data_IF_024712936978
#
_entry.id   IF_024712936978
#
_cell.length_a   1.000
_cell.length_b   1.000
_cell.length_c   1.000
_cell.angle_alpha   90.00
_cell.angle_beta   90.00
_cell.angle_gamma   90.00
#
_symmetry.space_group_name_H-M   'P 1'
#
loop_
_entity.id
_entity.type
_entity.pdbx_description
1 polymer ?
#
# COMPACT_ATOMS: atom_id res chain seq x y z
N UNK A 1 -7.24 -16.23 -8.45
CA UNK A 1 -6.74 -15.33 -9.13
C UNK A 1 -4.88 -15.96 -8.60
N UNK A 2 -4.41 -16.52 -10.07
CA UNK A 2 -3.13 -16.92 -9.68
C UNK A 2 -2.44 -16.46 -9.64
N UNK A 3 -1.08 -15.73 -9.04
CA UNK A 3 0.07 -14.60 -9.02
C UNK A 3 0.95 -15.08 -10.18
N UNK A 4 0.96 -14.16 -11.08
CA UNK A 4 1.20 -14.37 -12.20
C UNK A 4 2.94 -13.97 -12.33
N UNK A 5 3.54 -13.74 -11.27
CA UNK A 5 4.62 -13.72 -10.28
C UNK A 5 5.40 -15.03 -10.02
N UNK A 6 6.55 -15.53 -10.20
CA UNK A 6 6.98 -16.52 -10.13
C UNK A 6 7.47 -16.33 -8.91
N UNK A 7 7.14 -17.29 -7.81
CA UNK A 7 7.62 -17.58 -6.35
C UNK A 7 7.03 -16.63 -5.27
N UNK A 8 5.78 -15.74 -5.83
CA UNK A 8 4.58 -14.96 -4.93
C UNK A 8 3.87 -15.79 -4.77
N UNK A 9 3.74 -15.82 -3.40
CA UNK A 9 2.12 -16.41 -2.84
C UNK A 9 1.26 -15.05 -2.11
N UNK A 10 0.20 -15.30 -1.91
CA UNK A 10 -0.33 -14.54 -1.10
C UNK A 10 -0.34 -13.52 0.37
N UNK A 11 0.28 -14.78 0.74
CA UNK A 11 1.21 -14.49 2.30
C UNK A 11 2.06 -13.90 2.27
N UNK A 12 2.57 -13.31 1.47
CA UNK A 12 4.32 -12.66 1.30
C UNK A 12 3.86 -11.29 1.12
N UNK A 13 2.36 -10.61 1.02
CA UNK A 13 2.06 -9.56 0.89
C UNK A 13 2.87 -8.79 2.11
N UNK A 14 2.86 -7.48 1.76
CA UNK A 14 3.51 -6.41 2.90
C UNK A 14 2.02 -6.13 2.87
N UNK A 15 1.61 -5.92 4.32
CA UNK A 15 0.66 -5.24 4.71
C UNK A 15 1.22 -4.08 5.47
N UNK A 16 -0.13 -2.94 6.12
CA UNK A 16 0.38 -1.82 6.92
C UNK A 16 -1.23 -1.86 7.51
N UNK A 17 -1.24 -1.53 9.09
CA UNK A 17 -2.60 -0.87 9.50
C UNK A 17 -2.78 0.49 9.54
N UNK A 18 -4.09 0.82 8.97
CA UNK A 18 -4.62 1.92 8.62
C UNK A 18 -5.48 2.35 9.61
N UNK A 19 -6.34 1.73 10.06
CA UNK A 19 -7.46 1.79 11.00
C UNK A 19 -7.14 2.69 12.39
N UNK A 20 -8.04 3.46 13.15
CA UNK A 20 -8.10 4.08 14.33
C UNK A 20 -8.97 2.64 15.18
N UNK A 21 -8.32 2.30 16.58
CA UNK A 21 -8.93 1.84 17.03
C UNK A 21 -10.54 2.72 17.69
N UNK A 22 -10.63 3.68 17.57
CA UNK A 22 -11.81 4.33 17.57
C UNK A 22 -12.21 5.21 17.43
N UNK A 23 -13.69 5.26 16.83
CA UNK A 23 -14.71 4.26 16.73
C UNK A 23 -15.04 3.24 16.44
N UNK A 24 -14.12 2.68 16.04
CA UNK A 24 -14.40 1.46 15.30
C UNK A 24 -15.12 0.80 13.94
N UNK A 25 -15.77 2.52 13.73
CA UNK A 25 -17.06 2.33 12.21
C UNK A 25 -16.47 1.59 10.99
N UNK A 26 -15.51 1.14 10.75
CA UNK A 26 -14.92 1.28 9.13
C UNK A 26 -13.78 1.92 8.81
N UNK A 27 -12.66 1.92 9.28
CA UNK A 27 -11.56 2.78 9.06
C UNK A 27 -11.17 3.11 7.54
N UNK A 28 -9.66 3.55 8.07
CA UNK A 28 -8.83 4.21 6.88
C UNK A 28 -8.85 3.35 5.56
N UNK A 29 -9.03 2.28 5.87
CA UNK A 29 -8.93 0.87 4.98
C UNK A 29 -9.93 0.99 3.59
N UNK A 30 -10.93 1.79 4.08
CA UNK A 30 -12.45 2.10 2.86
C UNK A 30 -12.05 3.33 2.13
N UNK A 31 -11.05 3.97 2.97
CA UNK A 31 -10.74 5.39 2.11
C UNK A 31 -9.58 5.47 1.00
N UNK A 32 -9.26 3.98 0.52
CA UNK A 32 -8.22 3.65 -0.31
C UNK A 32 -8.60 3.83 -1.47
N UNK A 33 -8.26 3.97 -2.51
CA UNK A 33 -8.65 3.65 -4.06
C UNK A 33 -8.54 2.81 -4.36
N UNK A 34 -8.14 1.36 -4.02
CA UNK A 34 -8.04 0.54 -4.57
C UNK A 34 -9.25 -0.41 -3.44
N UNK A 35 -10.13 0.12 -2.55
CA UNK A 35 -10.82 -0.32 -1.99
C UNK A 35 -11.84 -0.95 -2.76
N UNK A 36 -12.35 -2.20 -2.98
CA UNK A 36 -13.80 -2.44 -3.49
C UNK A 36 -13.45 -3.17 -4.99
N UNK A 37 -11.93 -3.01 -5.38
CA UNK A 37 -11.90 -2.44 -6.72
C UNK A 37 -10.93 -3.59 -7.07
N UNK A 38 -10.68 -4.20 -8.42
CA UNK A 38 -9.94 -5.38 -8.85
C UNK A 38 -8.70 -4.44 -9.11
N UNK A 39 -7.60 -4.76 -8.89
CA UNK A 39 -6.31 -4.46 -9.64
C UNK A 39 -6.03 -3.92 -11.14
N UNK A 40 -5.24 -3.23 -11.18
CA UNK A 40 -5.13 -2.58 -12.88
C UNK A 40 -4.08 -2.73 -13.04
N UNK A 41 -4.28 -4.27 -14.38
CA UNK A 41 -2.91 -4.83 -14.98
C UNK A 41 -2.43 -4.07 -15.74
N UNK A 42 -2.41 -2.36 -16.24
CA UNK A 42 -2.01 -1.85 -16.79
C UNK A 42 -0.52 -1.10 -16.27
N UNK A 43 -0.97 -1.11 -14.90
CA UNK A 43 0.40 -0.47 -14.46
C UNK A 43 1.26 -1.25 -13.81
N UNK A 44 1.99 -1.04 -14.02
CA UNK A 44 3.62 -1.49 -13.24
C UNK A 44 3.85 -1.77 -12.11
N UNK A 45 3.97 -3.02 -11.38
CA UNK A 45 4.47 -2.96 -10.09
C UNK A 45 4.79 -1.50 -9.13
N UNK A 46 5.45 -0.76 -9.64
CA UNK A 46 6.67 0.36 -9.12
C UNK A 46 5.08 1.48 -9.24
N UNK A 47 4.42 1.23 -10.40
CA UNK A 47 3.59 2.35 -10.53
C UNK A 47 2.64 2.36 -9.55
N UNK A 48 1.86 1.03 -9.37
CA UNK A 48 0.75 0.26 -8.43
C UNK A 48 1.46 0.94 -7.11
N UNK A 49 2.73 0.65 -6.56
CA UNK A 49 3.21 1.13 -5.38
C UNK A 49 3.11 2.45 -5.02
N UNK A 50 3.61 3.20 -6.13
CA UNK A 50 3.48 4.75 -5.68
C UNK A 50 2.16 5.80 -5.62
N UNK A 51 1.15 5.39 -6.23
CA UNK A 51 -0.10 5.26 -6.61
C UNK A 51 -0.85 4.90 -5.07
N UNK A 52 -0.33 4.21 -4.51
CA UNK A 52 -1.20 3.58 -3.56
C UNK A 52 -0.41 4.23 -2.41
N UNK A 53 0.79 4.77 -2.27
CA UNK A 53 1.53 5.02 -1.51
C UNK A 53 1.28 6.62 -1.31
N UNK A 54 0.58 7.22 -2.63
CA UNK A 54 0.28 8.65 -2.29
C UNK A 54 -0.96 8.78 -2.09
N UNK A 55 -1.75 7.71 -2.12
CA UNK A 55 -3.11 8.13 -1.71
C UNK A 55 -3.39 7.66 -0.37
N UNK A 56 -2.41 6.43 0.22
CA UNK A 56 -2.45 6.83 1.82
C UNK A 56 -1.52 8.28 2.43
N UNK A 57 -1.27 8.67 1.86
CA UNK A 57 -0.42 10.02 2.19
C UNK A 57 -1.54 11.32 2.25
N UNK A 58 -2.47 11.45 1.62
CA UNK A 58 -3.57 12.09 1.24
C UNK A 58 -4.52 11.87 2.10
N UNK A 59 -4.91 10.56 2.10
CA UNK A 59 -5.78 10.21 3.63
C UNK A 59 -5.65 10.82 4.44
N UNK A 60 -4.36 10.31 4.80
CA UNK A 60 -3.82 11.03 6.61
C UNK A 60 -3.66 12.72 6.27
N UNK A 61 -2.92 12.77 5.16
CA UNK A 61 -2.91 14.91 5.18
C UNK A 61 -4.30 15.39 4.97
N UNK A 62 -5.33 15.02 4.76
CA UNK A 62 -6.52 15.52 4.67
C UNK A 62 -7.17 15.37 5.93
N UNK A 63 -7.21 14.33 6.60
CA UNK A 63 -7.44 14.55 8.06
C UNK A 63 -6.79 15.33 9.28
N UNK A 64 -5.23 15.79 8.59
CA UNK A 64 -4.15 16.43 9.79
C UNK A 64 -3.51 14.97 10.35
N UNK A 65 -3.36 14.30 9.52
CA UNK A 65 -2.53 13.14 10.77
C UNK A 65 -1.34 12.56 10.01
N UNK A 66 -0.83 13.31 9.32
CA UNK A 66 0.49 12.83 8.52
C UNK A 66 1.47 13.75 9.56
N UNK A 67 1.97 12.91 9.95
CA UNK A 67 3.09 12.91 11.13
C UNK A 67 4.33 12.29 11.00
N UNK A 68 5.52 12.70 11.38
CA UNK A 68 6.75 11.94 10.78
C UNK A 68 6.33 10.65 11.03
N UNK A 69 6.08 9.91 12.06
CA UNK A 69 5.82 8.89 12.16
C UNK A 69 4.97 7.76 10.95
N UNK A 70 3.98 8.58 10.15
CA UNK A 70 3.49 8.16 8.92
C UNK A 70 3.96 8.27 7.99
N UNK A 71 5.07 9.18 8.14
CA UNK A 71 5.88 9.71 7.00
C UNK A 71 6.92 8.14 6.88
N UNK A 72 7.62 7.97 7.94
CA UNK A 72 8.70 7.03 8.14
C UNK A 72 7.95 5.25 7.98
N UNK A 73 6.60 5.39 8.13
CA UNK A 73 6.31 4.18 7.79
C UNK A 73 5.92 3.81 6.30
N UNK A 74 5.34 5.03 5.57
CA UNK A 74 5.33 4.69 4.28
C UNK A 74 6.48 4.61 3.78
N UNK A 75 7.65 5.65 3.81
CA UNK A 75 9.14 5.11 3.01
C UNK A 75 9.19 3.60 3.56
N UNK A 76 9.53 3.13 5.01
CA UNK A 76 9.38 1.76 5.14
C UNK A 76 8.95 0.51 4.56
N UNK A 77 7.54 1.01 3.97
CA UNK A 77 6.50 0.45 3.46
C UNK A 77 7.35 0.02 1.77
N UNK A 78 7.59 1.40 1.25
CA UNK A 78 8.33 1.43 -0.34
C UNK A 78 9.31 0.41 0.21
N UNK A 79 10.23 0.91 0.96
CA UNK A 79 11.62 0.05 1.05
C UNK A 79 11.57 -1.51 1.47
N UNK A 80 10.80 -2.33 1.79
CA UNK A 80 10.38 -3.63 1.94
C UNK A 80 9.82 -4.20 0.86
N UNK A 81 8.73 -3.41 0.17
CA UNK A 81 8.51 -3.50 -1.05
C UNK A 81 10.05 -4.00 -2.23
N UNK A 82 10.20 -2.98 -2.23
CA UNK A 82 11.73 -2.90 -3.11
C UNK A 82 12.91 -4.10 -2.64
N UNK A 83 12.78 -4.42 -1.17
CA UNK A 83 14.07 -4.95 -0.96
C UNK A 83 13.63 -6.45 -1.02
N UNK A 84 12.29 -6.77 -0.73
CA UNK A 84 11.41 -8.18 -0.83
C UNK A 84 11.63 -8.72 -2.43
N UNK A 85 11.30 -7.69 -3.44
CA UNK A 85 10.97 -7.79 -4.81
C UNK A 85 11.92 -7.46 -5.82
N UNK A 86 13.04 -7.34 -5.82
CA UNK A 86 13.82 -6.23 -6.62
C UNK A 86 13.75 -6.60 -7.69
N UNK A 87 13.51 -7.71 -8.59
CA UNK A 87 13.29 -8.26 -9.95
C UNK A 87 12.00 -7.76 -10.43
N UNK A 88 10.89 -7.40 -9.41
CA UNK A 88 9.92 -6.60 -10.08
C UNK A 88 10.01 -5.15 -9.94
N UNK A 89 10.61 -4.77 -8.81
CA UNK A 89 10.39 -2.91 -8.25
C UNK A 89 11.90 -2.70 -9.37
N UNK A 90 12.59 -3.52 -9.79
CA UNK A 90 13.68 -2.64 -10.83
C UNK A 90 13.33 -2.38 -12.01
N UNK A 91 12.41 -2.25 -12.72
CA UNK A 91 12.26 -2.38 -14.05
C UNK A 91 12.01 -1.13 -14.25
#
# INVERSE_FOLDING_TARGET
>A
MKAKIQGYTTNQGIAIMMEHLSPGSGGRHRQTLSYGKSPDLNLSPRQTLALEVWDLRCIYSNQGLYSQQIRKSLQHLIKLNKLAWSSIFEK
#
